data_IF_628848860417
#
_entry.id   IF_628848860417
#
_cell.length_a   1.000
_cell.length_b   1.000
_cell.length_c   1.000
_cell.angle_alpha   90.00
_cell.angle_beta   90.00
_cell.angle_gamma   90.00
#
_symmetry.space_group_name_H-M   'P 1'
#
loop_
_entity.id
_entity.type
_entity.pdbx_description
1 polymer ?
#
# COMPACT_ATOMS: atom_id res chain seq x y z
N UNK A 1 10.05 -12.00 -6.80
CA UNK A 1 8.54 -11.69 -6.77
C UNK A 1 8.92 -9.97 -6.03
N UNK A 2 7.67 -9.31 -6.47
CA UNK A 2 8.11 -7.66 -5.06
C UNK A 2 6.38 -7.70 -4.40
N UNK A 3 6.68 -6.94 -3.68
CA UNK A 3 5.49 -6.50 -2.83
C UNK A 3 5.38 -5.14 -2.68
N UNK A 4 4.45 -4.67 -2.43
CA UNK A 4 4.00 -3.45 -1.76
C UNK A 4 2.94 -3.07 -0.81
N UNK A 5 2.72 -2.37 -0.05
CA UNK A 5 1.34 -2.12 0.84
C UNK A 5 1.43 -0.80 1.59
N UNK A 6 0.56 0.21 0.98
CA UNK A 6 0.08 0.79 1.19
C UNK A 6 -1.33 1.12 2.10
N UNK A 7 -1.46 1.99 2.75
CA UNK A 7 -2.71 2.64 3.42
C UNK A 7 -3.32 3.98 2.69
N UNK A 8 -4.43 3.93 2.32
CA UNK A 8 -5.24 5.53 2.20
C UNK A 8 -5.67 5.62 3.14
N UNK A 9 -5.61 6.92 4.01
CA UNK A 9 -6.50 7.59 4.88
C UNK A 9 -6.47 8.88 4.96
N UNK A 10 -7.99 9.11 4.95
CA UNK A 10 -8.51 10.79 4.82
C UNK A 10 -7.66 11.35 3.22
N UNK A 11 -7.84 10.81 2.03
CA UNK A 11 -7.14 10.87 0.81
C UNK A 11 -5.57 10.82 1.16
N UNK A 12 -4.54 10.50 2.12
CA UNK A 12 -3.15 10.79 2.27
C UNK A 12 -2.98 9.08 2.26
N UNK A 13 -1.83 8.93 1.04
CA UNK A 13 -1.33 7.94 1.24
C UNK A 13 -0.04 7.87 1.80
N UNK A 14 -0.24 6.87 3.24
CA UNK A 14 1.32 6.31 3.65
C UNK A 14 1.69 4.36 3.19
N UNK A 15 2.92 4.79 2.96
CA UNK A 15 3.77 3.91 2.81
C UNK A 15 4.41 2.51 4.03
N UNK A 16 3.11 1.56 4.18
CA UNK A 16 3.60 0.25 5.35
C UNK A 16 4.90 -0.31 5.12
N UNK A 17 5.75 -0.53 4.44
CA UNK A 17 6.76 -1.20 4.32
C UNK A 17 7.88 -0.03 4.45
N UNK A 18 7.75 0.85 4.15
CA UNK A 18 8.80 2.45 4.66
C UNK A 18 9.41 2.04 6.50
N UNK A 19 10.96 2.33 6.49
CA UNK A 19 11.75 2.39 7.66
C UNK A 19 10.95 2.89 8.40
N UNK A 20 10.95 2.69 9.81
CA UNK A 20 10.29 3.68 11.07
C UNK A 20 11.41 4.93 11.06
N UNK A 21 12.45 4.68 10.56
CA UNK A 21 13.36 6.29 11.30
C UNK A 21 12.48 7.70 9.86
N UNK A 22 11.88 7.10 9.36
CA UNK A 22 10.91 8.26 9.04
C UNK A 22 10.13 9.30 9.89
N UNK A 23 9.91 8.62 10.96
CA UNK A 23 9.12 9.04 11.56
C UNK A 23 9.20 10.52 12.02
N UNK A 24 10.92 10.39 12.76
CA UNK A 24 11.09 11.12 13.63
C UNK A 24 12.62 12.44 13.08
N UNK A 25 12.84 12.08 11.60
CA UNK A 25 14.04 12.77 10.72
C UNK A 25 13.11 14.09 10.11
N UNK A 26 13.23 15.10 10.29
CA UNK A 26 12.84 16.35 9.34
C UNK A 26 11.99 16.06 8.27
N UNK A 27 11.19 16.66 7.87
CA UNK A 27 10.51 16.74 6.69
C UNK A 27 10.91 16.39 4.81
N UNK A 28 12.46 16.26 4.77
CA UNK A 28 13.10 16.57 4.41
C UNK A 28 13.96 14.96 3.54
N UNK A 29 13.96 14.18 4.52
CA UNK A 29 14.33 12.83 4.28
C UNK A 29 13.28 11.61 3.79
N UNK A 30 12.08 11.71 3.82
CA UNK A 30 10.79 10.93 3.51
C UNK A 30 10.63 11.18 1.94
N UNK A 31 10.98 9.88 1.69
CA UNK A 31 10.65 9.47 -0.12
C UNK A 31 9.52 10.07 -0.32
N UNK A 32 9.34 10.81 -1.41
CA UNK A 32 7.57 12.12 -1.48
C UNK A 32 6.97 10.54 -2.21
N UNK A 33 6.04 10.61 -1.98
CA UNK A 33 4.55 9.21 -1.95
C UNK A 33 3.79 10.24 -3.21
N UNK A 34 3.53 9.70 -4.44
CA UNK A 34 2.82 10.63 -5.27
C UNK A 34 2.26 9.93 -5.83
N UNK A 35 0.74 9.68 -6.04
CA UNK A 35 -0.15 9.50 -7.19
C UNK A 35 -0.02 10.10 -8.26
N UNK A 36 0.29 9.17 -9.19
CA UNK A 36 0.39 9.43 -10.89
C UNK A 36 -0.36 8.82 -11.46
N UNK A 37 -1.01 9.89 -12.58
CA UNK A 37 -1.22 8.83 -13.74
C UNK A 37 -0.59 8.41 -14.78
N UNK A 38 -0.52 7.14 -15.56
CA UNK A 38 0.11 6.71 -16.87
C UNK A 38 -0.78 7.54 -18.00
N UNK A 39 0.61 7.20 -19.39
CA UNK A 39 -0.58 8.43 -20.57
C UNK A 39 -1.78 6.97 -20.60
N UNK A 40 -1.96 6.06 -20.53
CA UNK A 40 -3.68 5.10 -20.68
C UNK A 40 -4.61 5.94 -19.78
N UNK A 41 -4.29 6.77 -18.65
CA UNK A 41 -5.38 6.73 -17.75
C UNK A 41 -5.30 6.36 -16.50
N UNK A 42 -4.18 5.01 -16.70
CA UNK A 42 -4.24 3.98 -15.33
C UNK A 42 -3.47 4.73 -14.23
N UNK A 43 -4.07 4.82 -13.04
CA UNK A 43 -3.17 5.42 -11.35
C UNK A 43 -1.91 4.54 -10.92
N UNK A 44 -0.96 5.05 -10.30
CA UNK A 44 -0.33 4.34 -9.13
C UNK A 44 0.54 4.94 -8.77
N UNK A 45 1.34 4.84 -7.59
CA UNK A 45 1.70 5.23 -6.82
C UNK A 45 3.19 5.16 -6.96
N UNK A 46 4.20 5.83 -6.90
CA UNK A 46 5.08 6.61 -7.34
C UNK A 46 5.44 6.41 -5.79
N UNK A 47 6.96 5.82 -5.18
CA UNK A 47 7.85 6.32 -4.18
C UNK A 47 8.00 5.38 -3.02
N UNK A 48 6.66 4.40 -2.95
CA UNK A 48 6.43 2.98 -1.94
C UNK A 48 8.14 2.31 -2.36
N UNK A 49 8.15 1.76 -1.11
CA UNK A 49 9.13 0.86 -1.17
C UNK A 49 8.83 -0.48 -1.52
N UNK A 50 9.32 -1.07 -2.25
CA UNK A 50 8.87 -2.51 -3.24
C UNK A 50 9.99 -3.70 -2.33
N UNK A 51 9.49 -4.70 -1.72
CA UNK A 51 9.98 -5.61 -1.00
C UNK A 51 10.12 -6.67 -2.10
N UNK A 52 11.60 -7.17 -1.83
CA UNK A 52 11.65 -8.42 -2.95
C UNK A 52 11.49 -9.93 -2.12
N UNK A 53 10.41 -10.94 -2.54
CA UNK A 53 10.51 -12.00 -1.86
C UNK A 53 10.39 -13.07 -2.47
N UNK A 54 10.78 -14.47 -2.13
CA UNK A 54 11.16 -15.35 -3.10
C UNK A 54 10.29 -17.10 -2.09
N UNK A 55 9.53 -16.66 -1.33
CA UNK A 55 8.50 -17.16 -0.70
C UNK A 55 7.47 -16.80 -0.17
N UNK A 56 6.39 -17.91 0.04
CA UNK A 56 4.86 -17.20 0.70
C UNK A 56 4.81 -16.75 1.60
N UNK A 57 5.96 -18.09 2.83
CA UNK A 57 6.30 -17.48 4.32
C UNK A 57 7.07 -16.07 4.20
N UNK A 58 7.69 -15.46 3.22
CA UNK A 58 8.25 -13.79 3.21
C UNK A 58 7.33 -13.03 3.27
N UNK A 59 5.92 -13.53 2.17
CA UNK A 59 4.88 -12.51 2.16
C UNK A 59 4.20 -12.66 3.24
N UNK A 60 3.72 -13.45 3.86
CA UNK A 60 2.98 -13.46 5.36
C UNK A 60 3.95 -12.67 6.37
N UNK A 61 5.09 -12.33 6.31
CA UNK A 61 5.99 -12.03 7.10
C UNK A 61 5.72 -10.59 7.02
N UNK A 62 5.52 -9.62 5.99
CA UNK A 62 5.67 -8.52 5.65
C UNK A 62 4.44 -7.80 5.72
N UNK A 63 3.55 -8.94 5.07
CA UNK A 63 1.95 -8.84 5.58
C UNK A 63 1.55 -8.36 6.84
N UNK A 64 1.88 -9.42 7.91
CA UNK A 64 2.23 -8.99 9.04
C UNK A 64 2.85 -7.59 9.41
N UNK A 65 4.13 -7.84 9.75
CA UNK A 65 4.69 -6.33 9.63
C UNK A 65 4.27 -4.83 9.43
N UNK A 66 3.26 -4.91 8.26
CA UNK A 66 2.54 -3.31 7.62
C UNK A 66 1.29 -3.91 8.29
N UNK A 67 0.56 -4.57 8.52
CA UNK A 67 -0.74 -4.36 9.21
C UNK A 67 -0.40 -4.20 10.75
N UNK A 68 0.76 -4.52 11.65
CA UNK A 68 0.70 -4.19 13.01
C UNK A 68 1.57 -2.78 12.65
N UNK A 69 2.36 -2.24 10.93
CA UNK A 69 2.35 -0.44 11.40
C UNK A 69 1.10 0.32 11.04
N UNK A 70 0.33 -0.23 10.18
CA UNK A 70 -1.43 0.35 10.58
C UNK A 70 -2.01 0.66 11.17
N UNK A 71 -2.11 -0.71 12.17
CA UNK A 71 -2.95 -0.19 13.46
C UNK A 71 -2.36 0.49 14.27
N UNK A 72 -0.46 0.70 14.31
CA UNK A 72 0.14 1.36 15.26
C UNK A 72 -0.18 2.79 14.78
N UNK A 73 -0.22 3.00 13.14
CA UNK A 73 -0.78 4.60 12.99
C UNK A 73 -2.08 4.96 13.42
N UNK A 74 -2.90 3.82 13.15
CA UNK A 74 -4.60 4.09 13.75
C UNK A 74 -4.63 4.83 15.33
N UNK A 75 -3.78 4.31 15.95
CA UNK A 75 -3.63 4.60 17.38
C UNK A 75 -3.22 5.46 17.83
N UNK A 76 -1.72 5.80 17.36
CA UNK A 76 -1.16 7.23 17.59
C UNK A 76 -2.19 7.91 16.89
N UNK A 77 -2.82 7.75 15.54
CA UNK A 77 -3.18 9.33 15.12
C UNK A 77 -4.94 9.21 15.24
N UNK A 78 -5.19 8.76 16.60
CA UNK A 78 -6.98 8.89 17.05
C UNK A 78 -7.88 8.64 16.25
N UNK A 79 -8.11 7.90 15.46
CA UNK A 79 -8.87 7.71 14.21
C UNK A 79 -9.24 6.31 14.09
N UNK A 80 -10.77 6.38 13.80
CA UNK A 80 -11.65 5.57 13.28
C UNK A 80 -11.84 4.89 12.11
N UNK A 81 -11.29 3.22 12.41
CA UNK A 81 -10.72 2.38 11.35
C UNK A 81 -12.19 2.17 10.15
N UNK A 82 -12.82 2.92 10.06
CA UNK A 82 -14.16 3.08 8.71
C UNK A 82 -13.55 4.08 8.02
N UNK A 83 -12.39 4.83 7.98
CA UNK A 83 -11.48 5.59 7.26
C UNK A 83 -10.76 5.15 6.99
N UNK A 84 -10.17 4.14 7.13
CA UNK A 84 -8.39 3.87 6.61
C UNK A 84 -8.99 2.15 5.70
N UNK A 85 -8.15 2.96 4.12
CA UNK A 85 -8.35 1.81 3.28
C UNK A 85 -6.90 0.84 3.49
N UNK A 86 -6.43 -0.29 2.88
CA UNK A 86 -5.61 -0.72 2.23
C UNK A 86 -5.20 -1.82 1.52
N UNK A 87 -3.99 -1.45 0.08
CA UNK A 87 -3.86 -2.43 -0.79
C UNK A 87 -2.50 -2.72 -0.77
N UNK A 88 -2.33 -4.36 -0.83
CA UNK A 88 -1.53 -4.84 -0.69
C UNK A 88 -1.05 -5.61 -1.99
N UNK A 89 0.02 -5.23 -3.10
CA UNK A 89 0.04 -5.59 -4.37
C UNK A 89 1.24 -6.62 -4.24
N UNK A 90 0.96 -7.27 -5.00
CA UNK A 90 2.08 -8.09 -5.08
C UNK A 90 2.60 -8.59 -6.95
N UNK A 91 3.57 -8.24 -7.31
CA UNK A 91 4.18 -8.10 -8.91
C UNK A 91 5.05 -9.25 -9.16
N UNK A 92 4.93 -9.99 -10.07
CA UNK A 92 5.61 -11.33 -10.55
C UNK A 92 6.21 -10.90 -12.12
N UNK A 93 7.19 -11.25 -12.20
CA UNK A 93 8.01 -11.27 -13.54
C UNK A 93 8.14 -12.37 -13.75
N UNK A 94 8.30 -12.92 -15.00
CA UNK A 94 8.23 -14.53 -15.39
C UNK A 94 9.18 -14.16 -16.51
N UNK A 95 10.26 -14.77 -17.17
CA UNK A 95 11.13 -14.52 -18.05
C UNK A 95 10.79 -15.86 -18.44
N UNK A 96 10.55 -15.79 -19.90
CA UNK A 96 10.37 -17.29 -20.35
C UNK A 96 11.16 -16.90 -21.75
N UNK A 97 11.22 -18.37 -22.88
CA UNK A 97 11.82 -17.81 -23.93
C UNK A 97 10.69 -18.63 -25.06
N UNK A 98 10.19 -17.96 -25.71
CA UNK A 98 9.07 -19.11 -26.86
C UNK A 98 9.86 -19.39 -28.04
N UNK A 99 9.18 -20.37 -28.38
CA UNK A 99 9.46 -21.48 -29.19
C UNK A 99 10.57 -21.12 -30.25
N UNK A 100 10.52 -20.23 -31.06
CA UNK A 100 11.12 -19.09 -31.85
C UNK A 100 12.14 -18.65 -31.49
N UNK A 101 12.57 -18.77 -29.71
CA UNK A 101 13.74 -18.39 -29.10
C UNK A 101 14.05 -16.81 -29.12
N UNK A 102 12.90 -16.24 -28.80
CA UNK A 102 12.76 -14.87 -28.34
C UNK A 102 12.46 -14.62 -27.15
N UNK A 103 12.72 -14.32 -26.12
CA UNK A 103 12.52 -13.61 -24.94
C UNK A 103 11.42 -12.86 -24.53
N UNK A 104 10.29 -13.47 -23.78
CA UNK A 104 9.25 -12.66 -23.39
C UNK A 104 9.57 -12.46 -22.10
N UNK A 105 9.07 -11.21 -21.59
CA UNK A 105 8.47 -11.25 -20.13
C UNK A 105 6.96 -11.16 -19.88
N UNK A 106 6.68 -11.82 -18.86
CA UNK A 106 5.15 -11.70 -18.59
C UNK A 106 5.40 -11.06 -16.90
N UNK A 107 4.09 -10.38 -16.93
CA UNK A 107 3.78 -9.32 -15.62
C UNK A 107 2.72 -9.75 -15.13
N UNK A 108 2.48 -10.21 -13.86
CA UNK A 108 1.38 -10.23 -13.29
C UNK A 108 1.28 -10.09 -12.10
N UNK A 109 0.25 -8.81 -11.49
CA UNK A 109 0.03 -7.94 -10.88
C UNK A 109 -1.12 -8.45 -9.94
N UNK A 110 -1.31 -8.99 -8.29
CA UNK A 110 -2.18 -8.94 -7.44
C UNK A 110 -2.29 -7.90 -6.45
N UNK A 111 -3.60 -7.64 -6.28
CA UNK A 111 -3.60 -6.31 -5.64
C UNK A 111 -4.89 -7.24 -4.36
N UNK A 112 -4.46 -6.89 -3.43
CA UNK A 112 -5.63 -7.43 -2.12
C UNK A 112 -5.89 -6.32 -1.59
N UNK A 113 -6.82 -6.06 -1.43
CA UNK A 113 -7.89 -4.82 -1.36
C UNK A 113 -8.47 -4.84 0.00
N UNK A 114 -8.33 -4.04 1.10
CA UNK A 114 -9.23 -3.97 2.43
C UNK A 114 -9.62 -2.30 2.00
N UNK A 115 -11.08 -2.27 2.05
CA UNK A 115 -11.70 -1.30 2.04
C UNK A 115 -12.65 -1.04 3.07
N UNK A 116 -12.45 0.11 3.38
CA UNK A 116 -12.98 0.87 4.89
C UNK A 116 -15.04 0.67 5.02
N UNK A 117 -15.39 0.44 5.60
CA UNK A 117 -17.20 0.60 6.38
C UNK A 117 -17.58 1.42 5.46
N UNK A 118 -18.61 1.04 4.24
CA UNK A 118 -19.52 1.96 3.56
C UNK A 118 -20.56 2.50 5.28
N UNK A 119 -20.35 2.87 5.81
CA UNK A 119 -21.55 3.07 7.11
C UNK A 119 -21.84 4.53 6.89
N UNK A 120 -23.53 4.70 7.50
CA UNK A 120 -24.25 5.98 6.76
C UNK A 120 -23.84 7.13 8.45
N UNK A 121 -23.81 7.92 8.37
CA UNK A 121 -23.05 9.22 9.07
C UNK A 121 -24.39 9.28 10.07
N UNK A 122 -25.70 9.22 9.00
CA UNK A 122 -26.83 8.96 9.97
C UNK A 122 -27.23 8.30 10.79
N UNK A 123 -26.88 7.24 10.03
CA UNK A 123 -27.25 5.95 11.37
C UNK A 123 -26.15 5.74 12.60
N UNK A 124 -24.67 5.97 12.02
CA UNK A 124 -23.46 6.05 13.09
C UNK A 124 -23.42 6.34 14.51
N UNK A 125 -24.34 7.50 14.16
CA UNK A 125 -24.19 8.35 15.13
C UNK A 125 -22.65 9.11 15.39
N UNK A 126 -21.89 9.10 14.28
CA UNK A 126 -20.56 9.76 14.26
C UNK A 126 -20.97 11.23 14.02
N UNK A 127 -20.16 12.22 15.07
CA UNK A 127 -20.32 13.64 15.07
C UNK A 127 -19.07 13.90 14.53
N UNK A 128 -19.37 14.79 13.45
CA UNK A 128 -17.89 15.79 12.44
C UNK A 128 -17.73 16.79 13.80
N UNK A 129 -16.49 15.83 13.70
CA UNK A 129 -15.63 16.97 15.03
C UNK A 129 -14.46 17.37 13.72
N UNK A 130 -15.44 18.14 12.99
CA UNK A 130 -14.89 19.57 12.16
C UNK A 130 -15.23 20.98 12.56
N UNK A 131 -13.92 21.98 13.49
CA UNK A 131 -14.21 23.11 13.80
C UNK A 131 -13.34 23.75 13.88
#
# INVERSE_FOLDING_TARGET
MKVTFLELYNEEITDLLAPDESKFSDDKSKKPIALMEDGKGGVFVRGLEEEVVYTAGEIYKILDKGSAKRRTAETLLNKQSSRSHSIFSITIHIKECTPEGEEMIKCGKLNLVDLAGSENISRSGARDVSK
#
